data_IF_797360440724
#
_entry.id   IF_797360440724
#
_cell.length_a   1.000
_cell.length_b   1.000
_cell.length_c   1.000
_cell.angle_alpha   90.00
_cell.angle_beta   90.00
_cell.angle_gamma   90.00
#
_symmetry.space_group_name_H-M   'P 1'
#
loop_
_entity.id
_entity.type
_entity.pdbx_description
1 polymer ?
#
# COMPACT_ATOMS: atom_id res chain seq x y z
N UNK A 1 5.77 22.48 -3.10
CA UNK A 1 4.92 23.04 -3.48
C UNK A 1 4.15 21.96 -3.95
N UNK A 2 3.47 21.42 -2.65
CA UNK A 2 2.70 19.82 -2.70
C UNK A 2 1.87 19.69 -1.06
N UNK A 3 2.66 20.15 -0.17
CA UNK A 3 1.69 20.29 1.16
C UNK A 3 0.44 20.63 1.10
N UNK A 4 0.12 22.46 0.81
CA UNK A 4 -1.01 22.99 0.68
C UNK A 4 -2.05 22.51 -0.28
N UNK A 5 -2.39 21.61 -1.19
CA UNK A 5 -2.81 20.87 -1.87
C UNK A 5 -3.55 19.32 -1.23
N UNK A 6 -2.50 19.14 -0.32
CA UNK A 6 -2.48 17.83 0.41
C UNK A 6 -3.44 17.97 1.85
N UNK A 7 -3.61 19.55 2.21
CA UNK A 7 -3.73 19.79 3.49
C UNK A 7 -5.31 20.37 2.90
N UNK A 8 -5.51 21.07 1.47
CA UNK A 8 -6.80 21.07 1.30
C UNK A 8 -8.15 19.45 0.88
N UNK A 9 -7.08 19.21 0.41
CA UNK A 9 -7.67 17.52 0.10
C UNK A 9 -8.19 17.10 1.52
N UNK A 10 -7.09 16.81 2.55
CA UNK A 10 -7.55 16.41 3.70
C UNK A 10 -9.02 16.90 4.65
N UNK A 11 -9.03 18.51 4.28
CA UNK A 11 -10.06 18.89 4.87
C UNK A 11 -11.25 18.69 4.15
N UNK A 12 -11.38 18.32 2.77
CA UNK A 12 -12.40 18.36 2.08
C UNK A 12 -13.08 16.51 2.28
N UNK A 13 -11.89 15.46 2.75
CA UNK A 13 -11.96 14.38 3.01
C UNK A 13 -13.00 14.28 4.26
N UNK A 14 -11.75 15.22 5.51
CA UNK A 14 -12.91 15.38 6.74
C UNK A 14 -13.91 16.49 6.84
N UNK A 15 -14.55 17.06 6.22
CA UNK A 15 -16.04 17.57 5.89
C UNK A 15 -16.91 16.54 5.47
N UNK A 16 -16.48 15.72 4.45
CA UNK A 16 -17.57 14.40 4.02
C UNK A 16 -17.72 13.38 5.13
N UNK A 17 -16.66 13.07 5.91
CA UNK A 17 -16.62 12.36 7.19
C UNK A 17 -17.43 12.95 7.92
N UNK A 18 -17.42 14.08 8.50
CA UNK A 18 -18.44 14.37 9.49
C UNK A 18 -19.88 14.66 9.03
N UNK A 19 -20.07 15.15 7.37
CA UNK A 19 -21.32 14.97 7.02
C UNK A 19 -21.75 13.71 6.29
N UNK A 20 -21.14 12.74 6.31
CA UNK A 20 -21.73 11.65 5.59
C UNK A 20 -21.01 10.07 6.49
N UNK A 21 -20.57 9.90 7.76
CA UNK A 21 -20.08 9.40 8.38
C UNK A 21 -18.69 9.04 7.79
N UNK A 22 -17.64 8.25 8.61
CA UNK A 22 -16.29 7.46 8.28
C UNK A 22 -16.70 6.11 7.72
N UNK A 23 -16.52 6.76 6.53
CA UNK A 23 -16.90 5.27 5.29
C UNK A 23 -14.92 4.93 4.85
N UNK A 24 -14.66 3.71 4.71
CA UNK A 24 -13.70 2.85 4.55
C UNK A 24 -12.77 4.06 3.19
N UNK A 25 -13.60 4.27 2.80
CA UNK A 25 -13.21 5.09 1.53
C UNK A 25 -12.91 6.18 1.92
N UNK A 26 -13.52 7.07 2.63
CA UNK A 26 -13.24 8.63 2.96
C UNK A 26 -11.66 8.22 4.01
N UNK A 27 -11.64 7.48 4.98
CA UNK A 27 -10.37 7.08 5.56
C UNK A 27 -9.76 6.74 5.03
N UNK A 28 -9.73 5.96 3.96
CA UNK A 28 -7.85 6.05 3.32
C UNK A 28 -7.98 7.20 2.05
N UNK A 29 -8.72 8.34 2.12
CA UNK A 29 -9.06 9.16 1.34
C UNK A 29 -7.66 10.20 2.43
N UNK A 30 -8.13 10.06 3.57
CA UNK A 30 -7.78 10.57 4.95
C UNK A 30 -6.02 10.37 4.57
N UNK A 31 -5.74 9.37 4.92
CA UNK A 31 -4.54 8.07 4.99
C UNK A 31 -3.76 8.64 3.61
N UNK A 32 -4.07 8.87 2.44
CA UNK A 32 -3.13 8.90 1.47
C UNK A 32 -2.71 10.36 1.83
N UNK A 33 -3.75 11.55 1.90
CA UNK A 33 -3.03 13.13 2.57
C UNK A 33 -2.20 12.84 3.72
N UNK A 34 -2.36 12.00 4.74
CA UNK A 34 -1.53 12.43 5.72
C UNK A 34 0.02 11.53 5.43
N UNK A 35 0.10 10.51 4.45
CA UNK A 35 0.96 9.54 4.34
C UNK A 35 1.74 10.74 3.16
N UNK A 36 0.96 11.51 2.18
CA UNK A 36 1.48 12.65 1.57
C UNK A 36 2.33 14.10 2.13
N UNK A 37 1.99 14.06 3.51
CA UNK A 37 2.16 15.26 4.25
C UNK A 37 3.40 14.19 5.17
N UNK A 38 4.12 13.16 5.15
CA UNK A 38 4.61 12.24 5.92
C UNK A 38 4.34 12.77 7.73
N UNK A 39 3.00 12.55 8.02
CA UNK A 39 2.54 11.76 9.09
C UNK A 39 1.86 10.93 8.94
N UNK A 40 3.22 9.88 9.40
CA UNK A 40 2.80 8.46 9.13
C UNK A 40 1.57 7.64 10.57
N UNK A 41 1.93 8.12 11.47
CA UNK A 41 1.42 7.95 12.44
C UNK A 41 -0.21 7.96 12.41
N UNK A 42 -0.67 9.34 11.97
CA UNK A 42 -2.17 9.73 11.70
C UNK A 42 -2.58 8.71 10.65
N UNK A 43 -1.64 8.17 9.65
CA UNK A 43 -2.26 7.69 8.10
C UNK A 43 -2.27 6.16 9.19
N UNK A 44 -1.37 5.74 9.80
CA UNK A 44 -1.78 4.35 10.91
C UNK A 44 -3.16 4.07 11.47
N UNK A 45 -3.54 5.54 12.09
CA UNK A 45 -4.33 5.11 12.82
C UNK A 45 -5.95 5.22 12.04
N UNK A 46 -6.29 6.31 10.82
CA UNK A 46 -6.90 6.38 10.15
C UNK A 46 -7.39 5.11 9.15
N UNK A 47 -6.00 4.41 9.11
CA UNK A 47 -6.31 3.10 7.66
C UNK A 47 -6.72 2.18 9.13
N UNK A 48 -6.43 2.30 10.38
CA UNK A 48 -6.88 1.08 11.40
C UNK A 48 -8.18 0.99 11.03
N UNK A 49 -8.33 1.80 11.59
CA UNK A 49 -10.15 2.61 11.87
C UNK A 49 -10.83 1.99 10.27
N UNK A 50 -10.30 1.95 9.63
CA UNK A 50 -10.81 1.75 7.98
C UNK A 50 -10.47 0.12 7.90
N UNK A 51 -10.04 -0.37 8.31
CA UNK A 51 -10.13 -1.86 8.78
C UNK A 51 -11.11 -2.37 10.02
N UNK A 52 -11.21 -1.57 10.99
CA UNK A 52 -12.06 -2.25 11.84
C UNK A 52 -13.40 -1.82 10.99
N UNK A 53 -13.76 -1.26 10.11
CA UNK A 53 -15.20 -1.28 9.26
C UNK A 53 -15.27 -1.96 8.35
N UNK A 54 -14.09 -2.03 7.27
CA UNK A 54 -13.90 -3.53 6.51
C UNK A 54 -12.55 -3.97 6.39
N UNK A 55 -12.74 -4.69 6.81
CA UNK A 55 -10.92 -5.48 6.96
C UNK A 55 -10.87 -6.22 5.31
N UNK A 56 -11.47 -6.29 4.67
CA UNK A 56 -11.72 -6.83 3.31
C UNK A 56 -11.58 -5.97 2.61
N UNK A 57 -11.59 -4.12 2.42
CA UNK A 57 -11.24 -3.09 1.49
C UNK A 57 -9.79 -3.36 1.02
N UNK A 58 -9.58 -3.35 -0.64
CA UNK A 58 -8.49 -3.72 -1.13
C UNK A 58 -7.93 -2.25 -0.91
N UNK A 59 -8.39 -1.19 -0.81
CA UNK A 59 -7.23 0.14 -1.01
C UNK A 59 -6.93 0.06 0.35
N UNK A 60 -7.51 -0.41 1.49
CA UNK A 60 -7.04 -0.55 3.15
C UNK A 60 -5.90 -1.65 2.98
N UNK A 61 -5.88 -2.37 2.60
CA UNK A 61 -4.87 -3.01 2.56
C UNK A 61 -3.85 -2.61 1.94
N UNK A 62 -3.84 -2.36 0.76
CA UNK A 62 -2.65 -1.92 -0.13
C UNK A 62 -2.10 -0.34 0.25
N UNK A 63 -2.94 0.38 0.75
CA UNK A 63 -2.20 1.45 1.94
C UNK A 63 -1.37 0.99 3.27
N UNK A 64 -2.06 0.38 3.95
CA UNK A 64 -1.05 -0.38 5.33
C UNK A 64 -0.26 -1.02 4.82
N UNK A 65 -0.19 -1.81 3.33
CA UNK A 65 0.68 -2.37 3.06
C UNK A 65 2.37 -1.35 2.65
N UNK A 66 1.83 -0.29 1.85
CA UNK A 66 3.01 0.79 1.94
C UNK A 66 3.76 1.58 2.70
N UNK A 67 2.35 1.39 3.99
CA UNK A 67 2.52 2.28 5.50
C UNK A 67 3.81 1.40 6.12
N UNK A 68 3.89 0.21 6.19
CA UNK A 68 4.10 -0.69 6.95
C UNK A 68 6.12 -1.19 6.67
N UNK A 69 5.80 -0.85 5.20
CA UNK A 69 6.99 -1.07 4.81
C UNK A 69 7.83 0.47 4.94
N UNK A 70 7.27 1.34 4.61
CA UNK A 70 7.73 2.57 4.60
C UNK A 70 8.39 2.52 6.70
N UNK A 71 7.93 2.32 7.56
CA UNK A 71 7.46 2.21 8.61
C UNK A 71 8.93 1.04 9.12
N UNK A 72 9.21 0.33 7.95
CA UNK A 72 10.61 -1.25 8.04
C UNK A 72 9.41 -2.23 8.97
N UNK A 73 8.60 -2.23 9.11
CA UNK A 73 7.64 -3.13 9.69
C UNK A 73 7.19 -4.47 8.36
N UNK A 74 8.14 -4.89 7.54
CA UNK A 74 7.64 -5.74 6.57
C UNK A 74 7.47 -7.17 7.02
N UNK A 75 7.17 -7.76 8.12
CA UNK A 75 6.31 -8.52 8.13
C UNK A 75 4.65 -8.71 8.47
N UNK A 76 4.57 -7.47 9.16
CA UNK A 76 3.16 -7.10 9.18
C UNK A 76 2.48 -6.65 7.71
N UNK A 77 3.70 -6.13 6.84
CA UNK A 77 3.17 -5.18 5.32
C UNK A 77 3.22 -7.17 4.68
N UNK A 78 3.63 -8.17 4.38
CA UNK A 78 3.65 -9.12 4.20
C UNK A 78 2.34 -9.91 4.24
N UNK A 79 1.63 -9.55 5.51
CA UNK A 79 0.71 -10.44 6.19
C UNK A 79 -0.65 -9.36 5.65
N UNK A 80 -0.90 -8.21 5.22
CA UNK A 80 -1.43 -7.72 4.38
C UNK A 80 -1.45 -8.08 3.20
N UNK A 81 -0.40 -7.90 2.46
CA UNK A 81 -0.39 -8.68 1.29
C UNK A 81 -0.69 -9.99 1.23
N UNK A 82 -0.50 -11.04 2.01
CA UNK A 82 -1.03 -12.39 1.85
C UNK A 82 -3.06 -12.09 1.95
N UNK A 83 -2.97 -11.84 2.55
CA UNK A 83 -4.46 -10.93 3.01
C UNK A 83 -5.25 -10.50 1.54
N UNK A 84 -4.37 -9.61 0.93
CA UNK A 84 -4.74 -8.86 -0.20
C UNK A 84 -5.37 -10.19 -1.56
N UNK A 85 -4.09 -11.35 -1.24
CA UNK A 85 -3.96 -12.52 -2.53
C UNK A 85 -4.94 -12.96 -2.34
N UNK A 86 -5.38 -13.75 -0.67
CA UNK A 86 -6.73 -14.48 -0.41
C UNK A 86 -7.70 -13.98 -0.82
N UNK A 87 -8.48 -12.31 -0.64
CA UNK A 87 -9.40 -11.64 -0.75
C UNK A 87 -9.91 -11.21 -1.74
N UNK A 88 -8.82 -10.57 -3.01
CA UNK A 88 -8.88 -10.31 -3.91
C UNK A 88 -7.37 -10.26 -5.06
N UNK A 89 -7.37 -11.88 -5.53
CA UNK A 89 -6.40 -11.90 -6.44
C UNK A 89 -6.15 -11.99 -7.85
N UNK A 90 -7.73 -11.17 -7.96
CA UNK A 90 -7.54 -10.51 -9.32
C UNK A 90 -7.20 -8.89 -9.06
N UNK A 91 -7.13 -8.48 -8.16
CA UNK A 91 -6.53 -6.75 -7.91
C UNK A 91 -5.25 -6.09 -8.80
N UNK A 92 -5.55 -5.33 -9.11
CA UNK A 92 -4.24 -4.69 -10.25
C UNK A 92 -3.17 -4.73 -9.79
N UNK A 93 -3.10 -4.29 -8.45
CA UNK A 93 -1.81 -4.08 -7.71
C UNK A 93 -1.33 -6.07 -7.30
N UNK A 94 -1.78 -7.02 -7.53
CA UNK A 94 -1.30 -7.89 -7.46
C UNK A 94 -0.93 -8.20 -9.10
N UNK A 95 -1.17 -7.72 -9.76
CA UNK A 95 -1.25 -8.63 -11.27
C UNK A 95 0.64 -7.73 -11.89
N UNK A 96 0.18 -6.23 -10.96
CA UNK A 96 1.47 -5.46 -11.50
C UNK A 96 2.36 -6.20 -10.42
N UNK A 97 2.85 -6.37 -9.34
CA UNK A 97 3.15 -6.87 -8.60
C UNK A 97 3.97 -8.23 -8.70
N UNK A 98 2.93 -9.37 -9.38
CA UNK A 98 3.57 -10.52 -9.71
C UNK A 98 4.57 -10.19 -11.16
N UNK A 99 3.49 -8.93 -12.09
CA UNK A 99 4.95 -8.64 -13.22
C UNK A 99 5.88 -8.22 -12.96
N UNK A 100 6.33 -7.47 -11.77
CA UNK A 100 7.46 -7.01 -11.64
C UNK A 100 8.39 -7.91 -10.56
N UNK A 101 7.88 -8.89 -10.37
CA UNK A 101 9.07 -9.90 -9.61
C UNK A 101 9.34 -10.71 -10.65
N UNK A 102 8.77 -11.28 -11.72
CA UNK A 102 8.53 -11.87 -13.19
C UNK A 102 10.12 -11.08 -14.01
N UNK A 103 9.61 -9.80 -14.00
CA UNK A 103 10.73 -9.11 -14.90
C UNK A 103 11.81 -8.77 -13.91
N UNK A 104 12.08 -8.84 -12.68
CA UNK A 104 13.09 -9.19 -11.82
C UNK A 104 13.85 -9.79 -11.82
N UNK A 105 12.99 -11.81 -11.81
CA UNK A 105 13.74 -12.63 -12.16
C UNK A 105 14.33 -13.04 -13.46
N UNK A 106 13.91 -12.32 -14.35
CA UNK A 106 14.30 -12.44 -15.64
C UNK A 106 15.54 -11.51 -15.66
N UNK A 107 15.87 -10.42 -15.02
CA UNK A 107 16.86 -9.84 -15.12
C UNK A 107 17.94 -10.11 -14.22
N UNK A 108 17.50 -11.15 -12.71
CA UNK A 108 18.45 -12.10 -12.18
C UNK A 108 19.28 -12.89 -13.17
N UNK A 109 18.21 -13.54 -13.86
CA UNK A 109 18.64 -14.84 -14.68
C UNK A 109 19.94 -13.90 -15.89
N UNK A 110 19.36 -13.08 -16.22
CA UNK A 110 20.38 -12.57 -17.39
C UNK A 110 21.77 -11.85 -16.89
N UNK A 111 21.97 -11.69 -15.72
CA UNK A 111 23.02 -11.12 -14.72
C UNK A 111 23.77 -12.09 -14.03
N UNK A 112 22.95 -13.46 -13.26
CA UNK A 112 23.32 -14.42 -12.95
C UNK A 112 25.00 -14.86 -14.03
N UNK A 113 25.68 -14.95 -13.76
CA UNK A 113 26.84 -15.41 -14.29
C UNK A 113 26.60 -17.19 -14.60
N UNK A 114 26.56 -16.80 -15.74
CA UNK A 114 26.59 -18.27 -16.28
C UNK A 114 28.07 -18.57 -15.98
N UNK A 115 28.21 -19.36 -15.09
CA UNK A 115 29.59 -20.22 -14.90
C UNK A 115 29.62 -21.26 -15.99
N UNK A 116 30.59 -20.42 -16.70
CA UNK A 116 31.35 -21.24 -17.50
C UNK A 116 32.58 -22.11 -16.62
N UNK A 117 31.91 -23.13 -16.74
CA UNK A 117 32.96 -24.12 -16.52
C UNK A 117 34.26 -24.19 -17.24
N UNK A 118 35.07 -23.37 -16.44
CA UNK A 118 36.51 -23.78 -17.04
C UNK A 118 36.62 -25.18 -16.65
N UNK A 119 36.13 -26.28 -17.63
CA UNK A 119 37.00 -26.78 -18.08
C UNK A 119 38.80 -26.76 -18.75
N UNK A 120 39.33 -26.85 -18.30
CA UNK A 120 40.47 -27.80 -18.21
C UNK A 120 41.83 -27.28 -17.30
#
# INVERSE_FOLDING_TARGET
>A
MGGEKLQDAYYIYQELVDKYGSTPLLLNGQAVTFMGQGKYEEAEAALQEAIDKDAKYPDTLVNMIWLNRHLGKSEIANRYLSQLRDTHSEHPYIKELDQKLDEFRHICKQYLPSRQTIEE
#
